data_IF_527115399256
#
_entry.id   IF_527115399256
#
_cell.length_a   1.000
_cell.length_b   1.000
_cell.length_c   1.000
_cell.angle_alpha   90.00
_cell.angle_beta   90.00
_cell.angle_gamma   90.00
#
_symmetry.space_group_name_H-M   'P 1'
#
loop_
_entity.id
_entity.type
_entity.pdbx_description
1 polymer ?
#
# COMPACT_ATOMS: atom_id res chain seq x y z
N UNK A 1 11.02 43.09 25.05
CA UNK A 1 9.64 42.20 24.63
C UNK A 1 10.22 41.60 23.19
N UNK A 2 10.99 40.67 22.91
CA UNK A 2 11.27 40.09 21.91
C UNK A 2 11.58 38.45 21.63
N UNK A 3 11.62 37.69 22.84
CA UNK A 3 12.55 36.67 23.17
C UNK A 3 10.89 35.63 22.98
N UNK A 4 9.47 36.07 22.66
CA UNK A 4 8.14 35.31 22.58
C UNK A 4 8.05 35.70 21.24
N UNK A 5 8.60 36.07 20.44
CA UNK A 5 7.82 36.92 18.76
C UNK A 5 9.20 35.28 18.11
N UNK A 6 10.61 35.82 18.93
CA UNK A 6 11.39 34.60 18.14
C UNK A 6 11.16 33.53 18.51
N UNK A 7 10.90 32.95 19.64
CA UNK A 7 10.74 31.63 19.85
C UNK A 7 9.26 31.13 18.94
N UNK A 8 8.53 31.83 19.03
CA UNK A 8 7.25 31.49 18.38
C UNK A 8 7.89 31.20 16.66
N UNK A 9 8.08 31.97 16.29
CA UNK A 9 9.03 31.57 14.34
C UNK A 9 9.80 30.43 14.73
N UNK A 10 10.69 30.13 15.46
CA UNK A 10 11.07 28.73 15.98
C UNK A 10 10.58 28.00 15.72
N UNK A 11 9.65 27.54 16.72
CA UNK A 11 8.36 26.81 16.75
C UNK A 11 8.03 26.65 15.47
N UNK A 12 7.47 27.49 14.73
CA UNK A 12 6.37 27.42 13.35
C UNK A 12 7.67 26.92 12.33
N UNK A 13 8.84 27.26 12.67
CA UNK A 13 9.84 26.78 11.11
C UNK A 13 10.13 25.09 11.68
N UNK A 14 10.06 24.67 12.88
CA UNK A 14 10.29 23.43 13.78
C UNK A 14 9.28 22.33 13.23
N UNK A 15 8.37 22.95 13.70
CA UNK A 15 6.92 22.23 13.58
C UNK A 15 6.61 22.33 11.71
N UNK A 16 6.71 23.23 10.79
CA UNK A 16 6.65 23.19 9.62
C UNK A 16 7.19 22.28 8.84
N UNK A 17 8.79 22.21 9.29
CA UNK A 17 10.20 21.45 8.59
C UNK A 17 9.69 19.81 9.16
N UNK A 18 9.03 19.34 10.48
CA UNK A 18 8.68 18.41 10.67
C UNK A 18 7.17 17.86 9.71
N UNK A 19 6.45 18.57 10.01
CA UNK A 19 5.18 18.31 9.35
C UNK A 19 5.56 18.18 7.48
N UNK A 20 6.46 18.84 7.18
CA UNK A 20 6.88 18.84 5.73
C UNK A 20 7.43 17.18 5.64
N UNK A 21 8.60 16.82 6.61
CA UNK A 21 8.73 15.64 6.24
C UNK A 21 8.11 14.76 6.48
N UNK A 22 7.44 14.94 7.18
CA UNK A 22 6.33 13.47 7.76
C UNK A 22 5.50 13.53 6.35
N UNK A 23 4.74 14.40 6.07
CA UNK A 23 4.26 14.02 4.34
C UNK A 23 5.10 13.49 3.57
N UNK A 24 6.25 14.05 3.26
CA UNK A 24 7.35 13.59 2.32
C UNK A 24 7.24 11.54 2.54
N UNK A 25 7.30 11.44 3.66
CA UNK A 25 7.73 10.15 4.03
C UNK A 25 6.77 9.27 3.81
N UNK A 26 5.56 9.96 4.15
CA UNK A 26 4.00 9.23 3.93
C UNK A 26 3.98 8.76 2.13
N UNK A 27 4.11 9.78 1.27
CA UNK A 27 3.77 10.40 0.10
C UNK A 27 5.15 8.60 -0.42
N UNK A 28 6.54 8.65 0.10
CA UNK A 28 6.93 8.15 -0.26
C UNK A 28 6.78 6.44 0.10
N UNK A 29 5.85 6.44 0.82
CA UNK A 29 5.31 5.14 1.50
C UNK A 29 4.50 4.35 0.46
N UNK A 30 3.21 5.16 0.35
CA UNK A 30 2.63 5.09 -0.51
C UNK A 30 2.84 4.25 -1.90
N UNK A 31 3.89 5.54 -2.24
CA UNK A 31 4.43 5.23 -3.89
C UNK A 31 4.99 3.62 -3.84
N UNK A 32 5.73 3.51 -2.94
CA UNK A 32 6.30 2.22 -2.59
C UNK A 32 4.96 0.78 -2.79
N UNK A 33 4.65 1.49 -1.48
CA UNK A 33 3.31 0.36 -1.99
C UNK A 33 2.52 -0.13 -3.17
N UNK A 34 2.20 0.98 -3.52
CA UNK A 34 1.90 1.12 -5.20
C UNK A 34 2.83 -0.08 -6.13
N UNK A 35 4.00 0.61 -6.17
CA UNK A 35 5.21 -0.40 -7.12
C UNK A 35 5.25 -2.07 -6.60
N UNK A 36 4.99 -1.86 -5.01
CA UNK A 36 5.06 -3.34 -4.39
C UNK A 36 3.90 -4.51 -5.22
N UNK A 37 2.38 -3.94 -5.08
CA UNK A 37 1.38 -4.24 -5.31
C UNK A 37 1.53 -4.48 -7.50
N UNK A 38 1.79 -3.53 -7.90
CA UNK A 38 2.16 -3.97 -9.32
C UNK A 38 3.07 -5.06 -9.72
N UNK A 39 4.21 -4.89 -9.08
CA UNK A 39 4.88 -6.13 -9.23
C UNK A 39 4.40 -7.21 -8.95
N UNK A 40 3.50 -7.50 -7.96
CA UNK A 40 2.98 -8.86 -7.37
C UNK A 40 1.26 -8.85 -8.54
N UNK A 41 0.87 -7.98 -8.86
CA UNK A 41 -0.23 -8.74 -9.61
C UNK A 41 0.35 -8.59 -11.11
N UNK A 42 1.78 -8.26 -12.11
CA UNK A 42 2.07 -8.52 -12.58
C UNK A 42 2.89 -10.22 -12.81
N UNK A 43 3.35 -10.60 -11.43
CA UNK A 43 4.00 -11.47 -11.23
C UNK A 43 2.42 -12.78 -11.18
N UNK A 44 1.77 -12.39 -10.48
CA UNK A 44 0.65 -13.27 -10.52
C UNK A 44 0.07 -13.40 -12.11
N UNK A 45 0.11 -12.44 -12.97
CA UNK A 45 -0.46 -12.74 -14.56
C UNK A 45 0.20 -13.68 -14.75
N UNK A 46 1.62 -13.55 -15.05
CA UNK A 46 2.57 -14.28 -15.66
C UNK A 46 2.30 -15.73 -14.95
N UNK A 47 2.36 -16.32 -13.89
CA UNK A 47 2.13 -17.46 -13.52
C UNK A 47 0.89 -17.69 -14.34
N UNK A 48 -0.41 -17.45 -13.73
CA UNK A 48 -1.50 -17.87 -14.35
C UNK A 48 -1.26 -18.19 -15.49
N UNK A 49 -1.05 -17.42 -16.20
CA UNK A 49 -0.91 -17.54 -18.40
C UNK A 49 0.05 -19.11 -18.32
N UNK A 50 1.19 -18.88 -17.61
CA UNK A 50 1.76 -20.35 -17.41
C UNK A 50 1.34 -21.48 -17.01
N UNK A 51 0.85 -21.51 -15.60
CA UNK A 51 -0.47 -22.56 -15.64
C UNK A 51 -1.38 -22.72 -16.16
N UNK A 52 -2.56 -21.90 -17.07
CA UNK A 52 -2.82 -22.43 -17.97
C UNK A 52 -2.42 -22.65 -19.69
N UNK A 53 -1.03 -22.29 -19.94
CA UNK A 53 -0.42 -22.70 -20.68
C UNK A 53 -0.06 -24.50 -20.88
N UNK A 54 0.30 -24.61 -19.21
CA UNK A 54 0.73 -26.06 -18.68
C UNK A 54 -1.04 -26.57 -18.79
N UNK A 55 -1.85 -26.68 -18.41
CA UNK A 55 -3.23 -26.99 -18.10
C UNK A 55 -3.74 -27.33 -19.80
N UNK A 56 -3.47 -26.15 -20.70
CA UNK A 56 -3.74 -26.36 -22.39
C UNK A 56 -3.35 -27.27 -22.72
N UNK A 57 -1.90 -27.47 -22.32
CA UNK A 57 -0.96 -28.90 -23.11
C UNK A 57 -0.94 -29.87 -22.36
N UNK A 58 -2.01 -29.89 -21.15
CA UNK A 58 -2.37 -31.44 -20.76
C UNK A 58 -3.95 -31.89 -21.24
N UNK A 59 -4.76 -30.90 -21.72
CA UNK A 59 -5.96 -31.32 -22.06
C UNK A 59 -5.67 -32.06 -23.45
N UNK A 60 -4.29 -31.45 -24.65
CA UNK A 60 -4.39 -31.75 -25.95
C UNK A 60 -3.84 -33.57 -25.73
N UNK A 61 -2.98 -33.42 -24.55
CA UNK A 61 -2.70 -34.84 -24.40
C UNK A 61 -3.29 -35.88 -23.54
N UNK A 62 -4.48 -35.53 -23.04
CA UNK A 62 -5.62 -36.08 -22.44
C UNK A 62 -4.42 -36.63 -21.32
N UNK A 63 -4.05 -35.52 -20.88
CA UNK A 63 -2.96 -35.75 -19.27
C UNK A 63 -3.40 -35.15 -18.49
N UNK A 64 -4.47 -34.59 -18.09
CA UNK A 64 -5.29 -33.26 -17.06
C UNK A 64 -5.09 -34.21 -15.59
N UNK A 65 -5.06 -35.31 -15.61
CA UNK A 65 -4.92 -36.10 -13.95
C UNK A 65 -3.87 -35.62 -13.46
N UNK A 66 -2.49 -36.19 -14.62
CA UNK A 66 -1.14 -36.32 -13.99
C UNK A 66 -0.68 -34.69 -13.77
N UNK A 67 -1.55 -33.66 -14.37
CA UNK A 67 -1.48 -32.15 -13.85
C UNK A 67 -1.26 -32.02 -11.99
N UNK A 68 -2.03 -32.84 -11.25
CA UNK A 68 -1.95 -32.62 -9.85
C UNK A 68 -0.89 -32.86 -9.26
N UNK A 69 -0.60 -33.94 -9.71
CA UNK A 69 0.86 -34.80 -9.32
C UNK A 69 1.92 -34.01 -9.97
N UNK A 70 1.91 -33.51 -10.74
CA UNK A 70 3.19 -32.59 -10.92
C UNK A 70 3.67 -31.57 -10.25
N UNK A 71 4.81 -31.99 -9.49
CA UNK A 71 5.67 -30.90 -8.39
C UNK A 71 5.56 -29.96 -8.36
N UNK A 72 6.02 -29.12 -10.21
CA UNK A 72 6.07 -28.04 -10.99
C UNK A 72 4.76 -26.56 -10.74
N UNK A 73 3.72 -27.96 -11.65
CA UNK A 73 2.48 -27.15 -11.19
C UNK A 73 1.79 -26.89 -9.75
N UNK A 74 1.99 -27.71 -9.35
CA UNK A 74 1.66 -27.84 -7.50
C UNK A 74 2.15 -25.95 -6.79
N UNK A 75 3.68 -26.53 -7.15
CA UNK A 75 4.90 -25.23 -6.59
C UNK A 75 4.29 -23.74 -7.68
N UNK A 76 3.50 -24.20 -8.71
CA UNK A 76 3.28 -22.50 -9.17
C UNK A 76 1.78 -22.48 -8.59
N UNK A 77 0.74 -23.23 -8.69
CA UNK A 77 -0.32 -23.22 -7.61
C UNK A 77 -0.13 -22.43 -6.57
N UNK A 78 0.41 -23.14 -5.77
CA UNK A 78 0.88 -22.48 -4.41
C UNK A 78 1.93 -20.94 -4.43
N UNK A 79 2.43 -20.75 -5.53
CA UNK A 79 3.16 -19.11 -5.71
C UNK A 79 2.43 -18.14 -6.14
N UNK A 80 0.70 -19.02 -6.78
CA UNK A 80 -0.23 -18.33 -7.10
C UNK A 80 -1.10 -17.33 -6.05
N UNK A 81 -1.27 -19.12 -5.06
CA UNK A 81 -1.93 -18.19 -4.24
C UNK A 81 -1.62 -17.47 -3.17
N UNK A 82 0.09 -17.39 -2.95
CA UNK A 82 1.03 -16.47 -2.19
C UNK A 82 0.76 -15.22 -2.75
N UNK A 83 1.20 -14.76 -3.80
CA UNK A 83 0.88 -13.78 -4.79
C UNK A 83 -0.49 -12.78 -4.60
N UNK A 84 -1.98 -13.74 -4.13
CA UNK A 84 -3.19 -13.73 -4.41
C UNK A 84 -3.19 -12.91 -2.52
N UNK A 85 -2.58 -13.09 -1.93
CA UNK A 85 -2.73 -13.01 -0.20
C UNK A 85 -1.31 -11.86 0.18
N UNK A 86 -0.56 -11.72 -1.10
CA UNK A 86 0.26 -10.69 -1.08
C UNK A 86 -0.80 -9.21 -1.46
N UNK A 87 -1.20 -9.42 -2.44
CA UNK A 87 -2.24 -8.30 -3.14
C UNK A 87 -3.17 -7.92 -2.18
N UNK A 88 -3.91 -9.15 -1.70
CA UNK A 88 -4.52 -8.42 -0.43
C UNK A 88 -4.26 -7.96 0.58
N UNK A 89 -2.96 -8.14 1.53
CA UNK A 89 -2.31 -7.35 2.41
C UNK A 89 -1.60 -6.14 1.80
N UNK A 90 -1.52 -5.97 0.39
CA UNK A 90 -0.91 -4.62 -0.04
C UNK A 90 -2.37 -3.33 -0.15
N UNK A 91 -3.17 -4.40 -0.48
CA UNK A 91 -4.51 -3.71 -0.77
C UNK A 91 -4.70 -2.98 0.40
N UNK A 92 -5.00 -3.65 1.55
CA UNK A 92 -5.20 -3.25 3.14
C UNK A 92 -4.23 -2.18 3.46
N UNK A 93 -3.42 -2.44 3.24
CA UNK A 93 -2.08 -1.30 3.98
C UNK A 93 -2.63 -0.09 2.82
N UNK A 94 -3.16 -0.22 1.99
CA UNK A 94 -3.33 1.00 0.59
C UNK A 94 -4.45 1.86 1.49
N UNK A 95 -5.80 1.11 2.13
CA UNK A 95 -7.07 1.50 2.50
C UNK A 95 -6.84 1.64 3.90
N UNK A 96 -6.01 1.74 4.87
CA UNK A 96 -5.52 2.12 6.19
C UNK A 96 -5.34 3.29 5.91
N UNK A 97 -3.62 3.61 4.88
CA UNK A 97 -3.10 4.83 4.43
C UNK A 97 -4.24 5.81 4.35
N UNK A 98 -5.49 5.27 3.36
CA UNK A 98 -6.52 6.15 2.64
C UNK A 98 -7.31 6.67 4.15
N UNK A 99 -7.90 5.75 4.78
CA UNK A 99 -8.64 5.84 5.66
C UNK A 99 -7.87 7.16 6.85
N UNK A 100 -6.42 6.70 7.19
CA UNK A 100 -6.46 8.19 8.02
C UNK A 100 -5.95 9.42 7.25
N UNK A 101 -6.20 9.44 6.03
CA UNK A 101 -6.28 11.01 5.56
C UNK A 101 -7.09 11.64 5.77
N UNK A 102 -8.71 10.41 5.64
CA UNK A 102 -10.21 11.36 6.17
C UNK A 102 -10.11 12.03 7.60
N UNK A 103 -9.52 10.83 8.11
CA UNK A 103 -9.60 11.44 9.83
C UNK A 103 -8.47 12.30 10.16
N UNK A 104 -7.52 12.69 9.43
CA UNK A 104 -6.55 13.52 9.89
C UNK A 104 -6.72 14.68 8.90
N UNK A 105 -7.91 15.22 8.08
CA UNK A 105 -8.40 16.29 7.78
C UNK A 105 -9.10 17.01 8.81
N UNK A 106 -10.18 16.22 9.47
CA UNK A 106 -10.84 16.44 10.65
C UNK A 106 -10.02 17.04 11.89
N UNK A 107 -9.10 16.43 12.15
CA UNK A 107 -8.09 16.94 12.98
C UNK A 107 -7.72 18.74 12.90
N UNK A 108 -6.95 18.66 11.65
CA UNK A 108 -6.41 19.93 11.15
C UNK A 108 -7.24 21.06 11.21
N UNK A 109 -8.62 21.21 10.92
CA UNK A 109 -10.13 22.02 10.99
C UNK A 109 -10.24 22.41 12.86
N UNK A 110 -10.04 21.13 13.43
CA UNK A 110 -10.32 21.34 15.07
C UNK A 110 -9.32 22.07 15.69
N UNK A 111 -8.26 22.02 15.48
CA UNK A 111 -6.79 22.93 15.91
C UNK A 111 -7.15 24.62 15.20
N UNK A 112 -7.04 24.69 14.23
CA UNK A 112 -7.36 25.82 13.58
C UNK A 112 -8.11 26.72 13.96
N UNK A 113 -9.49 26.80 14.77
CA UNK A 113 -10.71 26.89 15.43
C UNK A 113 -9.95 27.70 16.15
N UNK A 114 -10.09 29.28 15.61
CA UNK A 114 -9.84 30.35 17.01
C UNK A 114 -10.64 29.91 17.80
N UNK A 115 -10.34 29.95 19.24
CA UNK A 115 -10.90 29.95 20.44
C UNK A 115 -11.81 30.86 20.55
N UNK A 116 -13.66 30.22 20.34
CA UNK A 116 -14.53 31.03 20.52
C UNK A 116 -14.31 32.20 21.53
N UNK A 117 -14.59 33.08 21.16
CA UNK A 117 -14.66 34.61 22.03
C UNK A 117 -16.01 33.83 22.74
N UNK A 118 -16.05 33.09 24.01
CA UNK A 118 -17.23 33.24 25.02
C UNK A 118 -17.40 35.09 25.42
N UNK A 119 -18.80 35.86 25.22
CA UNK A 119 -18.85 36.90 25.62
C UNK A 119 -19.50 37.18 26.83
#
# INVERSE_FOLDING_TARGET
>A
MNKSIISKIKSTAINGGSFAASKIEKGVRYTKIKLDLLAEELSLETKMTKLGEQCFQAMENASLDSLKEDAAAVELTSSIVENQKRILQLNEQLSSIAEKEAENIIDVEHELAPPSQEE
#
